data_IF_950303746669
#
_entry.id   IF_950303746669
#
_cell.length_a   1.000
_cell.length_b   1.000
_cell.length_c   1.000
_cell.angle_alpha   90.00
_cell.angle_beta   90.00
_cell.angle_gamma   90.00
#
_symmetry.space_group_name_H-M   'P 1'
#
loop_
_entity.id
_entity.type
_entity.pdbx_description
1 polymer ?
#
# COMPACT_ATOMS: atom_id res chain seq x y z
N UNK A 1 -19.49 -55.02 -14.79
CA UNK A 1 -20.43 -54.53 -14.87
C UNK A 1 -21.09 -53.62 -13.78
N UNK A 2 -21.87 -52.63 -13.93
CA UNK A 2 -22.52 -52.28 -12.79
C UNK A 2 -22.94 -52.27 -11.60
N UNK A 3 -22.59 -51.82 -10.53
CA UNK A 3 -22.90 -50.54 -10.04
C UNK A 3 -22.72 -49.68 -9.00
N UNK A 4 -21.92 -48.59 -8.40
CA UNK A 4 -22.79 -48.91 -6.78
C UNK A 4 -22.16 -46.90 -7.33
N UNK A 5 -23.34 -46.44 -7.38
CA UNK A 5 -24.09 -44.59 -7.96
C UNK A 5 -24.86 -45.04 -7.29
N UNK A 6 -25.66 -44.34 -5.71
CA UNK A 6 -26.76 -43.90 -5.93
C UNK A 6 -26.33 -43.60 -4.12
N UNK A 7 -25.98 -42.27 -3.82
CA UNK A 7 -26.22 -41.39 -3.00
C UNK A 7 -25.90 -40.31 -2.95
N UNK A 8 -26.10 -39.32 -3.89
CA UNK A 8 -26.18 -38.12 -4.17
C UNK A 8 -27.15 -37.40 -5.54
N UNK A 9 -28.59 -37.78 -5.03
CA UNK A 9 -29.47 -36.87 -5.62
C UNK A 9 -30.42 -36.74 -4.63
N UNK A 10 -30.63 -36.22 -3.47
CA UNK A 10 -32.23 -35.83 -2.94
C UNK A 10 -31.86 -34.38 -1.92
N UNK A 11 -31.17 -33.73 -2.49
CA UNK A 11 -31.66 -32.39 -1.66
C UNK A 11 -31.69 -30.96 -2.83
N UNK A 12 -32.11 -31.25 -3.99
CA UNK A 12 -32.60 -30.31 -4.67
C UNK A 12 -33.74 -30.36 -5.14
N UNK A 13 -35.05 -29.97 -4.43
CA UNK A 13 -36.51 -29.39 -4.93
C UNK A 13 -37.27 -29.17 -3.53
N UNK A 14 -36.83 -27.49 -2.62
CA UNK A 14 -37.59 -27.19 -1.98
C UNK A 14 -37.92 -25.60 -2.58
N UNK A 15 -38.95 -25.25 -2.45
CA UNK A 15 -39.00 -23.96 -3.06
C UNK A 15 -38.55 -22.87 -2.11
N UNK A 16 -37.95 -21.87 -3.02
CA UNK A 16 -37.04 -20.90 -2.37
C UNK A 16 -37.78 -19.95 -1.80
N UNK A 17 -38.09 -19.85 0.00
CA UNK A 17 -38.65 -19.43 0.92
C UNK A 17 -36.96 -18.16 0.47
N UNK A 18 -37.59 -16.82 0.29
CA UNK A 18 -36.67 -15.35 1.18
C UNK A 18 -36.32 -15.53 1.68
N UNK A 19 -34.92 -16.23 2.60
CA UNK A 19 -34.42 -15.40 3.52
C UNK A 19 -34.55 -14.89 3.79
N UNK A 20 -34.74 -14.10 4.76
CA UNK A 20 -35.04 -12.30 5.38
C UNK A 20 -33.48 -11.90 5.02
N UNK A 21 -33.05 -10.86 4.77
CA UNK A 21 -31.84 -10.40 4.78
C UNK A 21 -31.08 -10.85 5.94
N UNK A 22 -29.83 -11.94 5.37
CA UNK A 22 -28.84 -12.32 5.97
C UNK A 22 -28.03 -10.70 6.57
N UNK A 23 -28.24 -10.19 7.75
CA UNK A 23 -27.76 -8.73 8.44
C UNK A 23 -25.77 -9.11 7.43
N UNK A 24 -25.86 -8.55 6.60
CA UNK A 24 -24.22 -8.42 6.48
C UNK A 24 -23.99 -7.76 7.30
N UNK A 25 -22.88 -7.83 8.18
CA UNK A 25 -22.55 -7.15 9.06
C UNK A 25 -22.03 -5.61 8.39
N UNK A 26 -23.10 -4.37 8.11
CA UNK A 26 -22.16 -3.64 7.43
C UNK A 26 -22.21 -2.83 8.58
N UNK A 27 -20.34 -2.44 8.65
CA UNK A 27 -19.97 -1.86 9.68
C UNK A 27 -20.35 -0.34 9.24
N UNK A 28 -21.46 0.39 10.36
CA UNK A 28 -21.85 1.15 10.58
C UNK A 28 -20.55 2.70 10.67
N UNK A 29 -20.16 1.92 11.25
CA UNK A 29 -18.56 2.33 11.50
C UNK A 29 -17.33 1.80 11.81
N UNK A 30 -16.20 1.96 11.20
CA UNK A 30 -14.98 1.16 11.15
C UNK A 30 -14.25 1.38 12.49
N UNK A 31 -14.85 0.21 13.68
CA UNK A 31 -13.66 0.17 14.97
C UNK A 31 -12.29 -0.26 14.27
N UNK A 32 -11.19 0.28 14.58
CA UNK A 32 -9.85 0.16 14.69
C UNK A 32 -9.65 -0.32 15.80
N UNK A 33 -8.85 -1.57 15.29
CA UNK A 33 -8.36 -2.74 16.47
C UNK A 33 -7.08 -2.71 15.94
N UNK A 34 -6.39 -2.59 17.45
CA UNK A 34 -4.93 -2.37 16.99
C UNK A 34 -4.47 -3.47 17.56
N UNK A 35 -2.93 -3.41 17.24
CA UNK A 35 -2.38 -4.81 17.32
C UNK A 35 -0.60 -4.03 17.54
N UNK A 36 -0.16 -3.36 18.45
CA UNK A 36 1.20 -3.00 18.62
C UNK A 36 2.04 -3.82 18.45
N UNK A 37 2.17 -4.88 17.37
CA UNK A 37 3.65 -5.29 17.60
C UNK A 37 4.87 -4.68 17.17
N UNK A 38 5.66 -3.35 18.30
CA UNK A 38 6.77 -3.32 18.03
C UNK A 38 7.86 -4.59 18.05
N UNK A 39 8.27 -4.89 16.79
CA UNK A 39 9.46 -5.42 16.52
C UNK A 39 10.71 -5.08 17.77
N UNK A 40 10.59 -5.42 18.75
CA UNK A 40 11.84 -4.95 19.64
C UNK A 40 12.86 -4.57 18.71
N UNK A 41 13.92 -3.40 18.61
CA UNK A 41 14.68 -2.82 17.71
C UNK A 41 15.18 -4.52 16.89
N UNK A 42 14.73 -3.89 15.63
CA UNK A 42 15.00 -5.49 15.15
C UNK A 42 16.34 -6.27 14.84
N UNK A 43 17.00 -6.98 15.41
CA UNK A 43 17.98 -7.27 15.69
C UNK A 43 19.14 -6.77 14.29
N UNK A 44 19.98 -6.25 14.19
CA UNK A 44 20.87 -5.87 13.56
C UNK A 44 21.15 -6.98 12.39
N UNK A 45 20.54 -6.85 10.82
CA UNK A 45 20.74 -7.75 9.93
C UNK A 45 19.68 -8.95 9.78
N UNK A 46 18.67 -9.17 10.57
CA UNK A 46 17.24 -9.99 10.99
C UNK A 46 15.97 -8.86 10.25
N UNK A 47 16.23 -7.52 10.11
CA UNK A 47 14.80 -6.61 9.34
C UNK A 47 15.33 -5.62 8.88
N UNK A 48 14.49 -5.17 7.94
CA UNK A 48 14.93 -3.78 7.12
C UNK A 48 15.32 -2.69 7.80
N UNK A 49 16.39 -2.48 7.55
CA UNK A 49 16.95 -0.98 8.02
C UNK A 49 16.09 -0.01 7.90
N UNK A 50 15.90 0.97 9.11
CA UNK A 50 15.28 2.21 8.68
C UNK A 50 14.81 3.15 7.59
N UNK A 51 14.05 4.02 7.32
CA UNK A 51 14.25 3.86 5.90
C UNK A 51 13.01 5.29 5.73
N UNK A 52 12.76 6.25 4.53
CA UNK A 52 12.06 6.63 4.10
C UNK A 52 11.79 6.85 2.48
N UNK A 53 10.49 6.88 2.01
CA UNK A 53 10.31 6.82 0.38
C UNK A 53 10.37 5.42 -0.24
N UNK A 54 10.57 4.49 0.46
CA UNK A 54 9.95 3.23 0.23
C UNK A 54 8.64 3.14 -0.19
N UNK A 55 8.12 1.95 -0.64
CA UNK A 55 7.27 1.20 -0.99
C UNK A 55 6.75 0.16 -0.43
N UNK A 56 5.51 -0.06 -0.54
CA UNK A 56 5.23 -1.46 0.90
C UNK A 56 4.02 -1.92 -0.27
N UNK A 57 3.68 -3.31 -0.38
CA UNK A 57 2.73 -3.92 -0.18
C UNK A 57 2.42 -5.02 0.23
N UNK A 58 1.18 -5.89 0.13
CA UNK A 58 0.78 -6.85 0.99
C UNK A 58 0.53 -8.43 -0.36
N UNK A 59 1.00 -9.37 0.20
CA UNK A 59 0.31 -10.60 0.09
C UNK A 59 -1.02 -11.04 1.09
N UNK A 60 -1.60 -12.16 0.77
CA UNK A 60 -2.46 -12.78 1.95
C UNK A 60 -1.68 -12.71 3.60
N UNK A 61 -0.33 -13.28 3.30
CA UNK A 61 0.25 -13.57 4.61
C UNK A 61 1.28 -12.88 4.75
N UNK A 62 2.10 -12.59 3.80
CA UNK A 62 3.30 -11.65 3.81
C UNK A 62 2.91 -10.29 3.37
N UNK A 63 4.02 -9.69 4.14
CA UNK A 63 4.04 -8.01 3.89
C UNK A 63 5.43 -7.44 3.38
N UNK A 64 5.40 -6.60 2.26
CA UNK A 64 6.68 -6.41 1.32
C UNK A 64 7.33 -5.09 1.93
N UNK A 65 8.32 -4.84 2.01
CA UNK A 65 9.37 -3.37 1.96
C UNK A 65 10.10 -2.87 0.74
N UNK A 66 9.92 -2.41 0.23
CA UNK A 66 10.40 -2.02 -1.53
C UNK A 66 11.81 -0.33 -1.49
N UNK A 67 12.72 -0.87 -1.56
CA UNK A 67 13.39 0.03 -1.68
C UNK A 67 13.82 1.10 -0.53
N UNK A 68 14.30 2.63 -0.75
CA UNK A 68 13.84 3.65 0.09
C UNK A 68 15.40 4.53 0.14
N UNK A 69 15.41 5.18 1.12
CA UNK A 69 16.37 5.62 1.35
C UNK A 69 17.16 5.71 3.09
N UNK A 70 17.97 5.98 3.47
CA UNK A 70 18.60 6.69 4.74
C UNK A 70 19.58 7.00 4.48
N UNK A 71 19.44 8.70 5.57
CA UNK A 71 21.08 9.40 4.80
C UNK A 71 22.44 8.88 6.02
N UNK A 72 22.01 7.92 6.73
CA UNK A 72 23.11 7.28 7.51
C UNK A 72 24.25 6.54 6.37
N UNK A 73 23.65 5.94 5.32
CA UNK A 73 23.98 5.26 3.98
C UNK A 73 24.33 6.42 2.68
N UNK A 74 25.62 6.93 3.58
CA UNK A 74 25.77 8.19 2.48
C UNK A 74 25.70 7.67 1.18
N UNK A 75 25.48 8.77 0.17
CA UNK A 75 25.29 8.24 -1.12
C UNK A 75 24.43 7.06 -1.95
N UNK A 76 24.16 6.11 -0.96
CA UNK A 76 24.04 4.79 -1.46
C UNK A 76 22.18 4.46 -0.90
N UNK A 77 21.64 4.33 -2.21
CA UNK A 77 20.16 3.80 -2.20
C UNK A 77 19.80 2.58 -1.62
N UNK A 78 18.62 2.44 -0.87
CA UNK A 78 18.19 0.98 -0.55
C UNK A 78 17.58 0.12 -1.97
N UNK A 79 18.17 -0.78 -2.38
CA UNK A 79 17.38 -1.45 -3.42
C UNK A 79 17.58 -2.67 -3.21
N UNK A 80 16.89 -3.02 -2.13
CA UNK A 80 16.40 -4.06 -1.26
C UNK A 80 15.04 -4.23 -1.28
N UNK A 81 14.54 -5.86 -1.01
CA UNK A 81 13.47 -6.42 -1.14
C UNK A 81 13.23 -6.94 0.52
N UNK A 82 12.61 -6.68 1.39
CA UNK A 82 12.26 -7.36 2.56
C UNK A 82 10.91 -7.91 2.29
N UNK A 83 10.74 -9.15 3.24
CA UNK A 83 9.04 -9.71 3.19
C UNK A 83 9.25 -10.28 5.24
N UNK A 84 7.82 -9.45 5.55
CA UNK A 84 7.77 -9.82 7.08
C UNK A 84 6.41 -11.11 6.71
N UNK A 85 6.61 -12.30 7.37
CA UNK A 85 5.23 -12.97 7.64
C UNK A 85 4.62 -12.51 9.01
N UNK A 86 3.39 -12.43 8.23
CA UNK A 86 2.52 -12.15 9.16
C UNK A 86 2.04 -12.48 10.45
N UNK A 87 2.16 -13.78 10.06
CA UNK A 87 2.03 -15.14 11.39
C UNK A 87 2.57 -15.04 12.64
N UNK A 88 4.23 -15.70 11.81
CA UNK A 88 5.46 -15.48 12.68
C UNK A 88 5.97 -14.55 13.04
N UNK A 89 5.52 -13.19 12.25
CA UNK A 89 6.45 -11.93 12.70
C UNK A 89 8.03 -12.02 12.17
N UNK A 90 8.45 -12.71 11.67
CA UNK A 90 9.88 -12.84 11.27
C UNK A 90 9.97 -11.79 9.90
N UNK A 91 11.14 -11.44 9.66
CA UNK A 91 11.49 -10.47 8.32
C UNK A 91 12.37 -11.27 8.08
N UNK A 92 12.48 -11.27 6.49
CA UNK A 92 13.81 -11.61 5.90
C UNK A 92 13.66 -11.10 4.68
N UNK A 93 15.37 -11.24 4.13
CA UNK A 93 15.54 -10.31 2.94
C UNK A 93 15.21 -11.43 1.66
N UNK A 94 14.77 -10.78 0.63
CA UNK A 94 14.03 -11.54 -0.38
C UNK A 94 15.20 -12.02 -1.66
N UNK A 95 15.23 -12.72 -2.08
CA UNK A 95 16.35 -13.35 -2.76
C UNK A 95 16.10 -12.78 -4.45
N UNK A 96 17.06 -11.60 -5.09
CA UNK A 96 16.91 -11.09 -6.28
C UNK A 96 17.74 -12.17 -7.01
N UNK A 97 17.53 -12.50 -8.40
CA UNK A 97 18.35 -12.89 -9.65
C UNK A 97 19.14 -11.75 -10.10
N UNK A 98 18.75 -10.47 -9.97
CA UNK A 98 19.74 -9.33 -10.48
C UNK A 98 19.45 -8.35 -9.33
N UNK A 99 20.21 -6.96 -9.71
CA UNK A 99 20.26 -5.44 -8.49
C UNK A 99 18.88 -5.12 -9.25
N UNK A 100 17.96 -4.85 -7.99
CA UNK A 100 17.48 -3.25 -8.52
C UNK A 100 17.28 -2.26 -8.58
N UNK A 101 16.67 -1.40 -9.55
CA UNK A 101 16.91 -0.32 -9.15
C UNK A 101 17.86 0.94 -8.38
N UNK A 102 18.50 1.56 -8.93
CA UNK A 102 19.23 2.52 -7.80
C UNK A 102 18.45 4.03 -7.12
N UNK A 103 17.08 3.94 -8.23
CA UNK A 103 16.00 5.26 -7.92
C UNK A 103 15.06 5.28 -7.26
N UNK A 104 15.13 3.91 -6.30
CA UNK A 104 14.28 3.59 -5.50
C UNK A 104 13.64 4.53 -4.24
N UNK A 105 13.62 5.72 -4.55
CA UNK A 105 13.00 6.77 -3.56
C UNK A 105 12.00 7.52 -3.91
N UNK A 106 10.63 7.69 -3.44
CA UNK A 106 9.85 8.39 -3.83
C UNK A 106 9.16 7.47 -5.48
N UNK A 107 9.48 6.13 -5.49
CA UNK A 107 8.79 5.62 -6.83
C UNK A 107 7.39 5.29 -6.53
N UNK A 108 6.69 4.62 -7.32
CA UNK A 108 5.19 4.11 -7.56
C UNK A 108 5.60 2.53 -7.77
N UNK A 109 4.07 1.66 -6.67
CA UNK A 109 4.99 0.15 -6.87
C UNK A 109 3.19 0.01 -6.93
N UNK A 110 2.97 -0.90 -7.75
CA UNK A 110 2.07 -1.62 -8.21
C UNK A 110 1.48 -3.14 -7.91
N UNK A 111 1.22 -4.04 -6.95
CA UNK A 111 1.47 -5.27 -6.51
C UNK A 111 0.08 -5.33 -7.71
N UNK A 112 0.55 -6.60 -8.21
CA UNK A 112 -0.70 -7.31 -9.46
C UNK A 112 -0.84 -8.70 -8.69
N UNK A 113 -1.80 -8.84 -7.89
CA UNK A 113 -1.86 -10.47 -7.01
C UNK A 113 -2.14 -11.39 -8.28
N UNK A 114 -2.58 -11.60 -9.83
CA UNK A 114 -2.69 -13.39 -10.27
C UNK A 114 -1.92 -13.12 -10.92
N UNK A 115 -0.86 -12.02 -11.24
CA UNK A 115 0.83 -12.07 -11.97
C UNK A 115 1.52 -12.49 -11.23
N UNK A 116 1.23 -12.61 -9.44
CA UNK A 116 2.54 -12.73 -8.47
C UNK A 116 3.14 -11.72 -8.17
N UNK A 117 3.36 -10.16 -9.12
CA UNK A 117 4.09 -9.49 -9.81
C UNK A 117 3.74 -7.86 -9.36
N UNK A 118 5.24 -7.16 -9.08
CA UNK A 118 4.82 -5.79 -8.83
C UNK A 118 5.37 -4.60 -9.57
N UNK A 119 5.43 -3.86 -10.02
CA UNK A 119 5.62 -2.95 -11.20
C UNK A 119 6.28 -1.73 -10.26
N UNK A 120 7.39 -1.63 -10.53
CA UNK A 120 8.56 -0.57 -10.30
C UNK A 120 8.60 0.46 -11.39
N UNK A 121 8.01 1.75 -10.97
CA UNK A 121 8.12 2.82 -11.69
C UNK A 121 8.83 4.44 -11.13
N UNK A 122 9.22 5.35 -12.04
CA UNK A 122 9.50 6.59 -11.31
C UNK A 122 10.67 6.35 -10.58
N UNK A 123 10.45 7.13 -9.48
CA UNK A 123 11.60 7.33 -8.56
C UNK A 123 12.59 8.26 -8.62
N UNK A 124 13.48 8.49 -7.20
CA UNK A 124 15.20 8.85 -7.82
C UNK A 124 15.85 8.71 -6.80
N UNK A 125 17.22 8.73 -7.59
CA UNK A 125 18.38 8.39 -6.66
C UNK A 125 19.08 9.46 -5.54
N UNK A 126 20.25 9.46 -5.02
CA UNK A 126 20.87 10.55 -4.76
C UNK A 126 21.75 10.64 -5.70
N UNK A 127 21.83 12.28 -5.63
CA UNK A 127 21.59 13.20 -5.11
C UNK A 127 19.77 13.41 -5.78
N UNK A 128 19.02 13.40 -4.56
CA UNK A 128 17.37 13.77 -5.29
C UNK A 128 17.14 14.48 -6.56
N UNK A 129 15.97 14.54 -7.19
CA UNK A 129 15.90 15.18 -8.31
C UNK A 129 16.78 15.03 -9.45
N UNK A 130 18.39 14.87 -9.47
CA UNK A 130 19.04 14.32 -10.59
C UNK A 130 19.11 13.03 -10.80
N UNK A 131 18.98 12.06 -10.49
CA UNK A 131 18.70 10.86 -10.87
C UNK A 131 17.35 10.43 -10.94
N UNK A 132 16.47 10.80 -11.88
CA UNK A 132 15.09 10.36 -12.15
C UNK A 132 14.63 9.03 -13.27
N UNK A 133 14.07 8.06 -12.95
CA UNK A 133 14.10 7.39 -13.81
C UNK A 133 13.00 7.29 -14.36
N UNK A 134 13.04 6.60 -15.88
CA UNK A 134 11.27 6.66 -16.94
C UNK A 134 11.72 4.58 -16.74
N UNK A 135 12.56 4.23 -16.41
CA UNK A 135 12.66 2.83 -16.83
C UNK A 135 11.30 2.15 -15.97
N UNK A 136 10.81 1.00 -16.28
CA UNK A 136 9.83 0.35 -15.75
C UNK A 136 10.43 -1.24 -15.33
N UNK A 137 9.90 -1.72 -14.40
CA UNK A 137 11.09 -2.89 -13.71
C UNK A 137 9.52 -3.75 -13.29
N UNK A 138 9.36 -4.91 -13.60
CA UNK A 138 8.27 -5.76 -13.60
C UNK A 138 9.06 -7.36 -12.88
N UNK A 139 8.65 -7.04 -11.04
CA UNK A 139 9.29 -7.74 -10.01
C UNK A 139 8.37 -9.30 -9.76
N UNK A 140 8.47 -10.73 -9.92
CA UNK A 140 7.85 -11.76 -10.31
C UNK A 140 7.98 -12.50 -8.89
N UNK A 141 7.19 -12.41 -7.60
CA UNK A 141 7.33 -13.50 -7.33
C UNK A 141 7.29 -14.82 -7.54
N UNK A 142 8.67 -15.92 -7.12
CA UNK A 142 8.76 -17.32 -7.41
C UNK A 142 7.92 -17.76 -5.79
N UNK A 143 8.27 -17.19 -4.80
CA UNK A 143 8.12 -17.65 -3.35
C UNK A 143 8.11 -16.01 -2.70
N UNK A 144 7.71 -16.27 -1.26
CA UNK A 144 7.89 -15.39 -0.71
C UNK A 144 9.10 -14.30 -0.36
N UNK A 145 10.11 -15.43 -0.21
CA UNK A 145 11.25 -14.89 -0.32
C UNK A 145 12.05 -15.21 -1.45
N UNK A 146 11.59 -15.03 -2.58
CA UNK A 146 12.07 -15.30 -3.59
C UNK A 146 11.69 -14.83 -4.83
N UNK A 147 12.17 -13.23 -5.93
CA UNK A 147 11.65 -13.15 -6.83
C UNK A 147 12.69 -13.21 -8.03
N UNK A 148 11.81 -13.26 -9.11
CA UNK A 148 12.53 -12.23 -10.84
C UNK A 148 12.64 -10.98 -10.57
N UNK A 149 13.33 -9.88 -11.32
CA UNK A 149 13.35 -9.10 -11.80
C UNK A 149 13.86 -8.55 -13.39
N UNK A 150 12.49 -7.91 -13.90
CA UNK A 150 12.86 -7.56 -15.09
C UNK A 150 12.39 -6.27 -15.33
N UNK A 151 13.63 -5.66 -16.46
CA UNK A 151 13.34 -4.57 -16.55
C UNK A 151 12.56 -4.71 -18.06
N UNK A 152 11.24 -3.90 -18.07
CA UNK A 152 10.39 -4.18 -19.10
C UNK A 152 10.40 -2.97 -20.33
N UNK A 153 10.73 -3.42 -21.84
CA UNK A 153 10.98 -2.44 -22.96
C UNK A 153 9.56 -1.57 -22.84
N UNK A 154 9.53 -0.27 -22.87
CA UNK A 154 8.49 0.73 -23.40
C UNK A 154 8.91 1.08 -25.10
N UNK A 155 7.84 1.11 -25.63
CA UNK A 155 7.62 1.08 -27.03
C UNK A 155 7.90 2.70 -27.49
N UNK A 156 7.29 3.83 -26.65
CA UNK A 156 8.12 5.28 -27.07
C UNK A 156 8.65 5.65 -25.60
N UNK A 157 10.29 5.45 -25.08
CA UNK A 157 10.55 6.08 -24.46
C UNK A 157 10.24 7.56 -24.36
N UNK A 158 10.15 8.39 -25.00
CA UNK A 158 9.79 9.66 -24.92
C UNK A 158 8.45 10.34 -24.19
N UNK A 159 7.32 9.12 -24.10
CA UNK A 159 6.33 9.29 -23.65
C UNK A 159 6.28 8.72 -22.06
N UNK A 160 6.97 8.22 -22.15
CA UNK A 160 7.25 7.76 -20.35
C UNK A 160 7.89 9.18 -19.28
N UNK A 161 6.65 9.35 -18.37
CA UNK A 161 7.08 10.38 -17.57
C UNK A 161 8.12 10.37 -16.90
N UNK A 162 9.05 10.88 -16.44
CA UNK A 162 10.44 11.55 -16.12
C UNK A 162 10.00 11.96 -14.37
N UNK A 163 9.10 10.89 -13.11
CA UNK A 163 8.90 11.74 -12.22
C UNK A 163 9.26 10.64 -10.79
N UNK A 164 8.98 11.05 -10.13
CA UNK A 164 8.94 10.89 -8.83
C UNK A 164 7.90 11.59 -8.02
N UNK A 165 7.81 11.02 -6.85
CA UNK A 165 6.81 11.66 -5.49
C UNK A 165 5.09 11.57 -6.01
N UNK A 166 4.78 10.80 -7.33
CA UNK A 166 3.63 10.86 -7.77
C UNK A 166 2.81 9.08 -7.12
N UNK A 167 1.47 9.60 -7.56
CA UNK A 167 0.46 8.87 -6.91
C UNK A 167 0.32 7.47 -7.88
N UNK A 168 0.14 6.41 -7.70
CA UNK A 168 0.17 4.89 -8.58
C UNK A 168 -1.43 4.39 -8.22
N UNK A 169 -2.49 4.26 -8.97
CA UNK A 169 -3.45 3.10 -8.88
C UNK A 169 -3.73 2.12 -9.91
N UNK A 170 -4.36 1.02 -9.82
CA UNK A 170 -4.52 -0.19 -10.98
C UNK A 170 -5.82 0.04 -10.89
N UNK A 171 -6.50 -0.55 -12.44
CA UNK A 171 -7.51 -1.06 -12.52
C UNK A 171 -7.27 -2.72 -13.18
N UNK A 172 -8.25 -3.65 -12.99
CA UNK A 172 -8.17 -4.89 -12.91
C UNK A 172 -7.44 -5.37 -14.18
N UNK A 173 -7.01 -6.43 -13.94
CA UNK A 173 -6.19 -6.95 -14.71
C UNK A 173 -7.46 -7.66 -16.11
N UNK A 174 -6.83 -7.92 -17.69
CA UNK A 174 -7.60 -8.66 -18.17
C UNK A 174 -6.37 -9.73 -19.49
N UNK A 175 -6.75 -10.32 -19.24
CA UNK A 175 -5.52 -11.35 -20.16
C UNK A 175 -4.50 -11.23 -20.06
N UNK A 176 -4.19 -10.97 -18.98
CA UNK A 176 -1.89 -11.10 -18.52
C UNK A 176 -1.77 -9.09 -18.50
N UNK A 177 -2.92 -7.99 -19.14
CA UNK A 177 -2.52 -6.88 -19.01
C UNK A 177 -2.68 -6.23 -17.99
N UNK A 178 -1.81 -5.72 -17.49
CA UNK A 178 -2.22 -4.57 -16.07
C UNK A 178 -1.83 -3.67 -16.76
N UNK A 179 -3.27 -2.66 -16.41
CA UNK A 179 -3.72 -1.17 -16.63
C UNK A 179 -3.22 0.07 -15.30
N UNK A 180 -2.36 0.37 -15.39
CA UNK A 180 -1.98 1.51 -14.35
C UNK A 180 -1.92 2.60 -14.36
N UNK A 181 -2.65 3.35 -14.00
CA UNK A 181 -2.63 5.06 -13.63
C UNK A 181 -1.25 6.09 -12.62
N UNK A 182 -0.84 6.72 -13.21
CA UNK A 182 0.13 7.47 -12.67
C UNK A 182 -0.16 8.70 -12.27
N UNK A 183 -0.50 9.52 -11.73
CA UNK A 183 -0.50 11.05 -11.32
C UNK A 183 0.09 11.41 -10.59
N UNK A 184 0.34 12.91 -11.25
CA UNK A 184 1.22 14.02 -10.73
C UNK A 184 2.86 13.54 -10.29
N UNK A 185 3.12 14.39 -9.05
CA UNK A 185 4.82 14.38 -9.08
C UNK A 185 5.46 15.47 -9.28
N UNK A 186 6.97 15.09 -9.53
CA UNK A 186 7.69 16.18 -9.52
C UNK A 186 8.92 15.44 -10.58
N UNK A 187 9.76 16.39 -11.09
CA UNK A 187 10.46 16.28 -12.18
C UNK A 187 12.02 16.76 -11.31
N UNK A 188 11.87 17.58 -9.75
CA UNK A 188 12.68 18.17 -9.39
C UNK A 188 12.44 19.60 -8.64
N UNK A 189 12.09 20.09 -9.79
CA UNK A 189 11.80 21.37 -9.58
C UNK A 189 10.22 22.09 -9.96
N UNK A 190 9.79 21.21 -10.71
CA UNK A 190 8.17 21.73 -11.48
C UNK A 190 7.24 20.42 -11.14
N UNK A 191 6.34 20.65 -10.70
CA UNK A 191 5.35 19.79 -10.37
C UNK A 191 4.13 19.72 -11.63
N UNK A 192 3.56 18.66 -11.46
CA UNK A 192 2.61 18.62 -12.20
C UNK A 192 1.27 17.84 -11.57
N UNK A 193 0.15 18.05 -12.52
CA UNK A 193 -1.00 16.76 -11.64
C UNK A 193 -1.57 16.06 -13.00
N UNK A 194 0.08 15.79 -13.95
CA UNK A 194 -0.47 14.80 -15.17
C UNK A 194 -1.11 13.24 -14.64
N UNK A 195 -1.96 12.67 -15.35
CA UNK A 195 -2.87 11.42 -15.81
C UNK A 195 -2.10 10.27 -16.69
N UNK A 196 -1.42 9.95 -16.35
CA UNK A 196 -0.75 8.78 -17.66
C UNK A 196 -1.32 7.35 -16.96
N UNK A 197 -1.77 6.96 -18.28
CA UNK A 197 -2.12 5.17 -18.52
C UNK A 197 -0.99 4.57 -18.60
N UNK A 198 -0.46 3.78 -18.15
CA UNK A 198 0.36 2.86 -18.29
C UNK A 198 -0.09 1.16 -18.45
N UNK A 199 -0.13 0.96 -19.90
CA UNK A 199 -0.71 -0.57 -19.99
C UNK A 199 0.88 -1.06 -20.23
N UNK A 200 0.86 -2.31 -19.62
CA UNK A 200 2.08 -2.99 -19.56
C UNK A 200 1.44 -4.72 -20.15
N UNK A 201 2.22 -4.92 -20.91
CA UNK A 201 2.32 -6.40 -21.81
C UNK A 201 3.12 -7.33 -21.06
N UNK A 202 3.02 -8.45 -21.67
CA UNK A 202 4.15 -9.49 -21.44
C UNK A 202 5.59 -8.79 -21.55
N UNK A 203 5.66 -8.40 -23.18
CA UNK A 203 6.94 -7.84 -23.50
C UNK A 203 7.58 -6.50 -23.68
N UNK A 204 6.16 -5.46 -23.05
CA UNK A 204 6.62 -4.26 -23.59
C UNK A 204 5.57 -3.47 -22.80
N UNK A 205 5.85 -2.23 -22.45
CA UNK A 205 4.36 -0.94 -22.00
C UNK A 205 4.71 -0.04 -22.87
N UNK A 206 3.08 0.61 -22.90
CA UNK A 206 3.08 1.93 -23.35
C UNK A 206 2.40 2.97 -22.38
N UNK A 207 2.97 3.96 -22.68
CA UNK A 207 2.14 5.16 -21.60
C UNK A 207 1.01 6.14 -22.96
N UNK A 208 0.36 6.28 -22.41
CA UNK A 208 -0.99 7.91 -23.20
C UNK A 208 -0.86 8.37 -21.63
N UNK A 209 -0.59 10.01 -22.21
CA UNK A 209 -1.07 10.60 -21.26
C UNK A 209 -2.67 10.86 -21.47
N UNK A 210 -3.60 10.84 -20.15
CA UNK A 210 -4.88 11.24 -20.74
C UNK A 210 -5.53 12.86 -20.30
N UNK A 211 -4.90 13.10 -19.50
CA UNK A 211 -4.95 14.87 -18.79
C UNK A 211 -4.66 15.90 -20.28
N UNK A 212 -5.59 16.43 -20.08
CA UNK A 212 -4.82 17.83 -20.44
C UNK A 212 -4.54 19.37 -19.54
N UNK A 213 -3.17 19.15 -20.09
CA UNK A 213 -2.74 20.50 -19.00
C UNK A 213 -3.07 21.42 -18.82
N UNK A 214 -3.63 22.19 -19.53
CA UNK A 214 -4.90 23.56 -19.35
C UNK A 214 -5.70 23.21 -18.36
N UNK A 215 -6.28 22.07 -17.95
CA UNK A 215 -6.91 21.38 -16.99
C UNK A 215 -6.52 20.95 -15.82
N UNK A 216 -5.33 20.81 -15.92
CA UNK A 216 -4.64 19.76 -14.52
C UNK A 216 -4.72 20.92 -13.49
N UNK A 217 -5.23 20.63 -11.96
CA UNK A 217 -5.12 20.99 -10.87
C UNK A 217 -3.37 21.25 -10.70
N UNK A 218 -3.54 22.20 -9.65
CA UNK A 218 -2.08 22.88 -9.56
C UNK A 218 -1.56 21.78 -8.78
N UNK A 219 0.09 21.87 -9.49
CA UNK A 219 0.85 20.04 -9.75
C UNK A 219 1.36 20.37 -8.06
N UNK A 220 1.74 19.28 -8.18
CA UNK A 220 2.10 18.41 -6.11
C UNK A 220 2.82 17.16 -6.19
N UNK A 221 3.40 17.05 -5.46
CA UNK A 221 3.94 15.40 -5.06
C UNK A 221 3.33 15.01 -3.61
N UNK A 222 3.69 13.64 -3.88
CA UNK A 222 3.03 12.92 -2.15
C UNK A 222 2.05 13.27 -1.55
N UNK A 223 1.15 12.99 -2.61
CA UNK A 223 -0.16 12.92 -2.63
C UNK A 223 -0.34 11.53 -2.59
N UNK A 224 -1.57 10.82 -2.38
CA UNK A 224 -1.84 9.46 -2.52
C UNK A 224 -3.21 9.31 -3.24
N UNK A 225 -3.38 7.99 -3.53
CA UNK A 225 -4.51 8.05 -5.03
C UNK A 225 -5.36 6.78 -4.04
N UNK A 226 -6.89 7.02 -4.58
CA UNK A 226 -7.57 5.93 -4.55
C UNK A 226 -8.71 5.99 -5.84
N UNK A 227 -9.25 4.46 -6.09
CA UNK A 227 -9.92 4.65 -7.34
C UNK A 227 -10.95 3.63 -6.89
N UNK A 228 -12.36 4.33 -7.50
CA UNK A 228 -13.59 4.27 -7.42
C UNK A 228 -14.26 4.24 -8.84
N UNK A 229 -14.28 3.21 -9.32
CA UNK A 229 -15.44 3.07 -10.60
C UNK A 229 -14.11 3.12 -11.61
N UNK A 230 -14.78 4.67 -12.24
CA UNK A 230 -13.77 5.20 -13.19
C UNK A 230 -13.14 6.70 -12.67
N UNK A 231 -13.32 7.07 -11.16
CA UNK A 231 -12.43 7.80 -10.79
C UNK A 231 -11.18 7.92 -10.32
N UNK A 232 -10.50 8.22 -10.67
CA UNK A 232 -9.49 8.73 -9.44
C UNK A 232 -8.71 9.97 -8.50
N UNK A 233 -9.02 9.99 -7.07
CA UNK A 233 -9.63 10.45 -6.38
C UNK A 233 -8.11 10.53 -5.36
N UNK A 234 -7.49 12.15 -5.78
CA UNK A 234 -6.11 12.76 -5.11
C UNK A 234 -6.30 13.15 -4.03
N UNK A 235 -5.35 12.72 -3.09
CA UNK A 235 -5.43 12.95 -1.76
C UNK A 235 -4.47 13.52 -0.80
N UNK A 236 -4.92 14.84 -0.54
CA UNK A 236 -3.51 15.59 -0.09
C UNK A 236 -2.78 15.73 -1.00
N UNK A 237 -1.35 15.77 -0.33
CA UNK A 237 -0.20 16.67 -1.44
C UNK A 237 0.22 18.01 -0.79
N UNK A 238 1.09 18.40 -1.57
CA UNK A 238 1.52 19.67 -1.06
C UNK A 238 2.66 20.29 -2.70
N UNK A 239 2.90 21.37 -2.59
CA UNK A 239 4.25 21.91 -3.34
C UNK A 239 5.13 23.01 -2.72
N UNK A 240 5.46 24.13 -3.24
CA UNK A 240 6.20 25.27 -2.47
C UNK A 240 5.45 26.23 -1.98
N UNK A 241 4.54 25.89 -2.81
CA UNK A 241 2.81 26.92 -2.76
C UNK A 241 1.40 26.77 -2.29
N UNK A 242 1.26 25.70 -2.47
CA UNK A 242 -0.08 24.62 -2.25
C UNK A 242 0.02 24.04 -0.94
N UNK A 243 -1.03 23.48 -0.05
CA UNK A 243 -0.91 22.68 0.54
C UNK A 243 -2.36 21.99 0.34
N UNK A 244 -2.99 21.02 -0.34
CA UNK A 244 -4.56 20.45 -0.54
C UNK A 244 -5.22 20.45 0.72
N UNK A 245 -6.41 20.88 0.43
CA UNK A 245 -7.30 20.86 2.20
C UNK A 245 -8.02 19.87 1.95
N UNK A 246 -8.27 18.70 2.92
CA UNK A 246 -8.97 17.68 2.69
C UNK A 246 -10.53 18.03 2.66
N UNK A 247 -11.37 18.76 1.82
CA UNK A 247 -12.41 19.49 2.28
C UNK A 247 -12.75 19.42 0.43
N UNK A 248 -12.17 19.53 -0.72
CA UNK A 248 -12.56 20.06 -1.79
C UNK A 248 -10.79 18.85 -2.19
N UNK A 249 -10.99 17.21 -3.16
CA UNK A 249 -9.95 16.99 -3.30
C UNK A 249 -10.27 16.80 -5.30
N UNK A 250 -9.55 16.67 -5.44
CA UNK A 250 -9.21 16.89 -7.36
C UNK A 250 -9.67 15.02 -7.41
N UNK A 251 -10.42 14.96 -8.56
CA UNK A 251 -10.37 13.96 -9.05
C UNK A 251 -10.74 13.87 -10.20
N UNK A 252 -10.01 12.58 -11.03
CA UNK A 252 -10.15 12.67 -12.48
C UNK A 252 -10.70 11.23 -13.09
N UNK A 253 -12.23 11.51 -13.75
CA UNK A 253 -12.90 10.54 -14.59
C UNK A 253 -12.01 9.85 -15.89
N UNK A 254 -11.19 8.94 -15.55
CA UNK A 254 -10.39 8.30 -17.26
C UNK A 254 -11.16 7.48 -18.08
N UNK A 255 -12.51 7.67 -17.84
CA UNK A 255 -13.50 7.60 -19.42
C UNK A 255 -13.48 8.89 -19.92
N UNK A 256 -14.01 10.16 -19.16
CA UNK A 256 -14.00 11.61 -19.83
C UNK A 256 -12.93 12.25 -20.29
N UNK A 257 -11.82 11.99 -19.49
CA UNK A 257 -10.28 12.21 -19.20
C UNK A 257 -10.78 14.21 -19.02
N UNK A 258 -11.34 13.95 -17.75
CA UNK A 258 -11.34 15.36 -17.28
C UNK A 258 -11.34 15.08 -15.68
N UNK A 259 -10.43 16.41 -15.21
CA UNK A 259 -10.97 16.75 -13.91
C UNK A 259 -11.95 17.29 -13.41
N UNK A 260 -12.38 16.91 -11.81
CA UNK A 260 -13.22 17.80 -11.39
C UNK A 260 -12.99 17.99 -9.87
N UNK A 261 -14.15 18.85 -8.98
CA UNK A 261 -13.64 18.79 -7.74
C UNK A 261 -14.71 17.78 -6.99
N UNK A 262 -14.26 16.66 -6.03
CA UNK A 262 -15.36 15.90 -5.58
C UNK A 262 -15.40 16.66 -3.90
N UNK A 263 -16.41 17.13 -3.47
CA UNK A 263 -16.68 17.82 -2.14
C UNK A 263 -16.95 16.90 -1.05
N UNK A 264 -15.95 16.51 -0.22
CA UNK A 264 -16.30 15.94 0.98
C UNK A 264 -16.72 16.18 2.33
N UNK A 265 -17.63 15.65 2.83
CA UNK A 265 -18.53 15.89 4.24
C UNK A 265 -17.10 15.31 5.29
N UNK A 266 -17.65 16.53 6.35
CA UNK A 266 -16.80 16.45 7.65
C UNK A 266 -17.30 15.29 8.06
N UNK A 267 -16.07 14.98 9.26
CA UNK A 267 -16.50 14.47 10.91
C UNK A 267 -17.43 15.45 11.94
N UNK A 268 -18.47 14.83 12.30
CA UNK A 268 -18.82 15.63 13.23
C UNK A 268 -18.30 16.41 14.14
N UNK A 269 -16.89 16.01 14.98
CA UNK A 269 -16.45 17.00 15.76
C UNK A 269 -15.33 17.58 14.92
N UNK A 270 -14.22 16.47 14.38
CA UNK A 270 -13.06 16.95 13.89
C UNK A 270 -12.92 17.73 12.83
N UNK A 271 -14.09 18.01 12.07
CA UNK A 271 -14.34 18.57 10.95
C UNK A 271 -13.16 17.78 9.78
N UNK A 272 -12.58 18.54 9.60
CA UNK A 272 -11.67 17.72 8.61
C UNK A 272 -10.28 17.73 8.68
N UNK A 273 -9.83 16.37 8.10
CA UNK A 273 -8.15 16.33 8.45
C UNK A 273 -7.27 17.44 7.68
N UNK A 274 -5.97 18.07 8.70
CA UNK A 274 -5.60 19.03 8.21
C UNK A 274 -4.99 18.37 6.96
N UNK A 275 -4.33 19.33 6.36
CA UNK A 275 -3.66 18.99 4.89
C UNK A 275 -2.30 18.85 5.10
N UNK A 276 -1.59 17.90 3.72
CA UNK A 276 -0.78 17.23 5.00
C UNK A 276 0.20 16.72 3.47
N UNK A 277 1.09 16.06 3.03
CA UNK A 277 2.47 15.63 2.24
C UNK A 277 2.98 14.32 2.94
N UNK A 278 3.00 13.24 2.48
CA UNK A 278 4.19 11.88 2.74
C UNK A 278 3.45 11.19 3.47
N UNK A 279 2.00 11.48 3.57
CA UNK A 279 1.37 10.96 4.58
C UNK A 279 0.78 9.36 3.57
N UNK A 280 0.17 8.12 4.43
CA UNK A 280 0.03 6.95 3.57
C UNK A 280 -1.75 7.32 3.58
N UNK A 281 -2.07 6.67 1.97
CA UNK A 281 -3.72 5.96 2.07
C UNK A 281 -4.18 4.59 1.64
N UNK A 282 -4.45 3.61 2.30
CA UNK A 282 -5.01 2.53 2.08
C UNK A 282 -6.28 2.66 1.74
N UNK A 283 -6.36 1.67 0.48
CA UNK A 283 -7.98 1.43 0.33
C UNK A 283 -8.57 0.32 0.82
N UNK A 284 -9.59 0.11 1.51
CA UNK A 284 -10.00 -0.81 1.98
C UNK A 284 -11.63 -1.00 2.03
N UNK A 285 -11.81 -1.83 0.78
CA UNK A 285 -13.07 -2.26 0.01
C UNK A 285 -13.48 -0.81 -0.30
N UNK A 286 -14.94 0.08 0.56
CA UNK A 286 -14.83 1.31 0.16
C UNK A 286 -15.01 2.43 1.17
N UNK A 287 -13.87 1.92 1.80
CA UNK A 287 -12.92 2.99 2.34
C UNK A 287 -11.49 3.25 2.05
N UNK A 288 -11.43 4.70 2.28
CA UNK A 288 -9.45 5.20 2.05
C UNK A 288 -9.26 5.48 3.45
N UNK A 289 -8.19 4.87 4.06
CA UNK A 289 -7.32 5.34 5.77
C UNK A 289 -6.47 6.11 5.02
N UNK A 290 -6.43 7.18 5.67
CA UNK A 290 -5.73 8.18 5.89
C UNK A 290 -4.56 8.24 7.14
N UNK A 291 -3.53 8.17 7.13
CA UNK A 291 -2.73 8.10 8.65
C UNK A 291 -1.18 8.89 8.10
N UNK A 292 -0.29 9.11 9.07
CA UNK A 292 0.79 10.52 9.46
C UNK A 292 0.49 11.13 8.25
N UNK A 293 2.12 11.90 7.94
CA UNK A 293 2.16 12.42 7.17
C UNK A 293 2.65 13.83 7.75
N UNK A 294 3.01 15.17 6.56
CA UNK A 294 3.47 16.30 6.86
C UNK A 294 2.42 17.35 6.91
N UNK A 295 2.04 18.46 7.89
CA UNK A 295 1.63 19.23 7.49
C UNK A 295 2.51 20.68 7.36
N UNK A 296 3.08 21.03 6.22
CA UNK A 296 3.93 21.56 6.07
C UNK A 296 3.56 23.03 7.00
N UNK A 297 4.68 24.43 7.14
CA UNK A 297 4.34 25.18 8.16
C UNK A 297 3.56 26.32 7.16
N UNK A 298 2.68 27.23 7.62
CA UNK A 298 1.91 28.13 7.60
C UNK A 298 1.94 29.28 8.66
N UNK A 299 1.17 30.44 8.16
CA UNK A 299 0.97 31.75 8.59
C UNK A 299 0.88 31.19 10.51
N UNK A 300 0.05 30.02 10.58
CA UNK A 300 -0.27 29.65 11.68
C UNK A 300 0.62 28.67 12.49
N UNK A 301 1.36 28.28 11.57
CA UNK A 301 1.86 27.05 12.13
C UNK A 301 3.60 27.50 11.72
N UNK A 302 4.56 27.84 12.58
CA UNK A 302 6.06 28.34 11.87
C UNK A 302 6.38 27.03 11.98
N UNK A 303 6.43 25.57 12.91
CA UNK A 303 7.39 24.40 12.64
C UNK A 303 6.99 23.18 11.96
N UNK A 304 5.69 23.34 11.34
CA UNK A 304 5.08 22.26 10.26
C UNK A 304 4.68 21.32 11.33
N UNK A 305 4.06 20.25 11.12
CA UNK A 305 3.61 19.48 12.28
C UNK A 305 3.65 17.64 11.31
N UNK A 306 4.11 16.72 12.12
CA UNK A 306 4.08 15.74 11.82
C UNK A 306 2.79 14.79 12.53
N UNK A 307 2.24 14.27 11.80
CA UNK A 307 0.92 14.18 12.42
C UNK A 307 1.31 12.40 12.18
N UNK A 308 0.09 12.20 13.20
CA UNK A 308 -0.06 10.91 13.76
C UNK A 308 -1.35 10.41 13.89
N UNK A 309 -2.84 11.35 13.89
CA UNK A 309 -3.54 11.16 13.93
C UNK A 309 -4.20 9.97 12.70
N UNK A 310 -4.92 9.08 12.62
CA UNK A 310 -5.72 8.22 11.50
C UNK A 310 -7.39 8.65 11.21
N UNK A 311 -7.28 8.42 10.13
CA UNK A 311 -8.69 9.38 9.39
C UNK A 311 -8.90 8.09 8.25
N UNK A 312 -10.87 8.14 8.66
CA UNK A 312 -11.13 7.16 7.49
C UNK A 312 -12.07 7.98 6.43
N UNK A 313 -12.23 8.07 5.20
CA UNK A 313 -13.42 8.57 4.01
C UNK A 313 -14.00 7.35 3.92
N UNK A 314 -15.19 7.53 3.86
CA UNK A 314 -16.20 6.60 3.47
C UNK A 314 -16.14 7.25 1.80
N UNK A 315 -16.27 6.23 0.76
CA UNK A 315 -16.27 6.46 -0.49
C UNK A 315 -17.33 6.81 -1.36
N UNK A 316 -18.40 5.87 -0.91
CA UNK A 316 -19.75 6.11 -1.19
C UNK A 316 -20.03 7.39 -0.52
N UNK A 317 -19.95 7.54 0.49
CA UNK A 317 -20.10 9.31 1.43
C UNK A 317 -19.84 10.21 0.83
N UNK A 318 -18.58 10.14 0.96
CA UNK A 318 -17.00 11.21 0.77
C UNK A 318 -17.25 11.77 2.21
N UNK A 319 -17.44 10.97 3.30
CA UNK A 319 -17.53 11.76 5.12
C UNK A 319 -15.86 11.12 5.38
N UNK A 320 -15.49 12.06 5.90
CA UNK A 320 -14.69 11.94 6.94
C UNK A 320 -15.25 11.59 8.36
N UNK A 321 -14.31 10.42 9.14
CA UNK A 321 -14.44 10.28 10.51
C UNK A 321 -13.27 10.02 11.17
N UNK A 322 -12.61 10.99 12.04
CA UNK A 322 -11.32 10.59 12.48
C UNK A 322 -11.49 9.43 13.60
N UNK A 323 -10.45 8.52 13.57
CA UNK A 323 -10.09 7.68 14.37
C UNK A 323 -9.91 8.06 15.69
N UNK A 324 -10.57 6.93 16.59
CA UNK A 324 -10.01 7.35 18.12
C UNK A 324 -8.18 6.93 18.34
N UNK A 325 -8.26 5.77 17.41
CA UNK A 325 -6.31 5.52 17.28
C UNK A 325 -5.57 6.52 16.12
N UNK A 326 -4.58 7.10 17.08
CA UNK A 326 -3.34 7.49 16.86
C UNK A 326 -2.50 6.58 16.27
N UNK A 327 -1.13 6.56 15.46
CA UNK A 327 -0.16 6.12 15.32
C UNK A 327 1.09 6.15 16.70
N UNK A 328 1.94 5.71 17.20
CA UNK A 328 2.59 5.63 17.89
C UNK A 328 3.66 7.32 17.97
N UNK A 329 3.85 7.16 17.07
CA UNK A 329 4.64 8.61 16.74
C UNK A 329 4.30 9.42 15.05
N UNK A 330 4.46 10.39 14.80
CA UNK A 330 4.08 11.38 13.65
C UNK A 330 5.05 10.80 13.13
N UNK A 331 4.32 10.67 11.63
CA UNK A 331 5.13 9.99 10.70
C UNK A 331 5.35 10.72 9.21
N UNK A 332 6.06 10.88 8.18
CA UNK A 332 5.71 10.70 7.34
C UNK A 332 6.59 10.20 6.31
N UNK A 333 6.57 10.30 5.44
CA UNK A 333 7.14 9.64 3.74
C UNK A 333 7.61 7.97 4.44
N UNK A 334 6.33 7.56 4.90
CA UNK A 334 6.47 5.74 5.24
C UNK A 334 5.64 5.62 4.26
N UNK A 335 5.72 3.91 4.24
CA UNK A 335 4.15 3.43 3.29
C UNK A 335 3.52 2.23 3.82
N UNK A 336 2.94 1.90 3.44
CA UNK A 336 1.52 1.15 4.19
C UNK A 336 0.61 0.51 2.93
N UNK A 337 0.64 -0.75 3.25
CA UNK A 337 -0.28 -1.87 2.86
C UNK A 337 -1.37 -2.26 3.61
N UNK A 338 -2.80 -3.00 3.00
CA UNK A 338 -3.58 -3.68 3.46
C UNK A 338 -3.53 -5.14 2.72
N UNK A 339 -4.17 -6.01 3.45
CA UNK A 339 -3.55 -7.27 3.25
C UNK A 339 -5.13 -8.05 3.13
N UNK A 340 -5.53 -9.14 2.54
CA UNK A 340 -7.09 -9.47 2.80
C UNK A 340 -7.44 -9.91 3.88
N UNK A 341 -6.96 -9.98 4.77
CA UNK A 341 -7.55 -9.68 6.44
C UNK A 341 -8.01 -8.20 6.66
N UNK A 342 -7.74 -7.53 6.27
CA UNK A 342 -7.70 -5.59 6.99
C UNK A 342 -7.17 -5.20 7.67
N UNK A 343 -6.25 -6.12 7.82
CA UNK A 343 -5.26 -5.80 8.41
C UNK A 343 -3.85 -4.80 7.61
N UNK A 344 -4.06 -3.20 8.54
CA UNK A 344 -3.15 -2.42 7.77
C UNK A 344 -2.19 -2.73 8.41
N UNK A 345 -0.39 -2.92 7.96
CA UNK A 345 0.83 -2.63 7.83
C UNK A 345 1.42 -1.58 7.43
N UNK A 346 1.85 -0.21 8.44
CA UNK A 346 2.98 0.50 7.90
C UNK A 346 4.32 -0.21 8.46
N UNK A 347 5.49 0.68 7.63
CA UNK A 347 6.83 0.38 7.73
C UNK A 347 7.33 2.20 7.75
N UNK A 348 8.37 2.06 8.43
CA UNK A 348 9.67 2.92 8.66
C UNK A 348 8.87 4.63 8.57
N UNK A 349 9.25 5.45 7.49
CA UNK A 349 9.37 6.62 7.61
C UNK A 349 10.51 7.51 8.02
N UNK A 350 9.84 9.00 7.77
CA UNK A 350 10.75 9.90 8.77
C UNK A 350 10.25 10.27 10.40
N UNK A 351 10.67 9.81 11.78
CA UNK A 351 9.96 10.56 12.65
C UNK A 351 10.30 12.12 13.27
N UNK A 352 11.17 12.56 12.57
CA UNK A 352 11.72 13.59 13.02
C UNK A 352 11.98 14.47 11.77
N UNK A 353 12.07 15.68 11.17
CA UNK A 353 12.43 16.55 10.02
C UNK A 353 13.77 16.46 9.60
N UNK A 354 13.44 15.59 8.22
CA UNK A 354 14.74 14.92 7.35
C UNK A 354 15.75 14.18 7.47
N UNK A 355 16.33 14.23 8.92
CA UNK A 355 17.53 13.65 9.28
C UNK A 355 17.08 12.13 9.93
N UNK A 356 16.12 11.85 11.04
CA UNK A 356 15.79 10.77 11.89
C UNK A 356 15.08 9.41 11.00
N UNK A 357 15.71 9.01 10.48
CA UNK A 357 14.43 7.57 9.76
C UNK A 357 14.43 6.30 10.67
N UNK A 358 12.93 5.68 10.59
CA UNK A 358 12.72 5.18 11.63
C UNK A 358 12.43 3.64 10.68
N UNK A 359 12.58 2.18 11.51
CA UNK A 359 12.07 1.69 10.97
C UNK A 359 11.05 0.29 11.73
N UNK A 360 10.17 1.25 12.34
CA UNK A 360 8.48 0.57 13.30
C UNK A 360 8.33 0.33 12.26
N UNK A 361 7.38 -0.87 12.80
CA UNK A 361 6.35 -1.68 11.83
C UNK A 361 5.19 -1.26 12.76
N UNK A 362 4.63 -1.21 12.48
CA UNK A 362 2.61 -0.86 13.07
C UNK A 362 1.83 -1.43 12.47
N UNK A 363 0.89 -2.43 12.66
CA UNK A 363 -0.37 -3.09 12.44
C UNK A 363 -1.62 -2.97 13.26
N UNK A 364 -2.60 -2.29 12.61
CA UNK A 364 -3.69 -2.53 13.25
C UNK A 364 -4.67 -2.66 12.14
N UNK A 365 -6.27 -2.83 12.36
CA UNK A 365 -7.54 -3.74 11.53
C UNK A 365 -8.17 -2.83 11.23
N UNK A 366 -8.79 -2.80 10.34
CA UNK A 366 -10.11 -2.09 10.10
C UNK A 366 -11.62 -3.01 10.37
N UNK A 367 -12.19 -2.59 11.13
CA UNK A 367 -12.93 -3.49 12.05
C UNK A 367 -12.32 -4.95 12.67
N UNK A 368 -13.41 -5.55 13.30
CA UNK A 368 -13.05 -6.56 14.27
C UNK A 368 -12.62 -7.21 12.97
N UNK A 369 -10.81 -8.35 13.77
CA UNK A 369 -10.21 -9.14 12.76
C UNK A 369 -10.73 -10.52 12.55
N UNK A 370 -10.58 -11.05 11.86
CA UNK A 370 -11.03 -12.44 10.92
C UNK A 370 -11.41 -13.46 12.57
N UNK A 371 -11.98 -14.20 12.91
CA UNK A 371 -11.58 -15.15 14.11
C UNK A 371 -10.30 -16.13 13.71
N UNK A 372 -10.21 -16.59 12.78
CA UNK A 372 -8.99 -17.22 11.87
C UNK A 372 -7.67 -16.34 12.31
N UNK A 373 -7.49 -15.40 12.43
CA UNK A 373 -6.89 -14.59 13.06
C UNK A 373 -6.86 -14.56 14.38
N UNK A 374 -7.56 -14.51 15.02
CA UNK A 374 -7.98 -14.10 16.58
C UNK A 374 -7.16 -15.75 17.09
N UNK A 375 -8.04 -16.87 16.53
CA UNK A 375 -7.61 -18.22 16.64
C UNK A 375 -5.84 -18.18 16.88
N UNK A 376 -5.05 -18.28 15.97
CA UNK A 376 -4.37 -18.52 15.28
C UNK A 376 -3.01 -17.50 16.46
N UNK A 377 -3.38 -16.01 16.64
CA UNK A 377 -2.68 -15.23 17.59
C UNK A 377 -2.93 -15.83 19.00
N UNK A 378 -3.59 -16.26 19.71
CA UNK A 378 -3.42 -17.24 21.19
C UNK A 378 -3.18 -17.94 21.15
N UNK A 379 -3.36 -18.80 19.80
CA UNK A 379 -2.46 -19.73 20.12
C UNK A 379 -1.05 -19.98 19.80
N UNK A 380 -0.28 -18.98 18.94
CA UNK A 380 1.02 -18.49 18.76
C UNK A 380 1.66 -17.80 19.87
N UNK A 381 0.66 -17.51 20.92
CA UNK A 381 0.92 -16.89 22.29
C UNK A 381 1.04 -17.89 23.59
N UNK A 382 0.21 -18.74 23.14
CA UNK A 382 0.05 -20.09 24.23
C UNK A 382 1.28 -21.21 23.84
N UNK A 383 1.86 -20.83 22.46
CA UNK A 383 2.81 -22.20 22.42
C UNK A 383 3.86 -21.03 21.14
N UNK A 384 4.19 -20.05 21.83
CA UNK A 384 5.58 -19.19 20.94
C UNK A 384 6.73 -19.94 20.34
N UNK A 385 6.81 -21.64 20.55
CA UNK A 385 8.21 -21.99 19.62
C UNK A 385 7.44 -22.46 18.39
N UNK A 386 6.56 -22.55 18.20
CA UNK A 386 5.72 -22.38 16.72
C UNK A 386 6.00 -21.39 15.96
N UNK A 387 6.39 -20.58 15.91
CA UNK A 387 6.80 -19.58 15.33
C UNK A 387 7.86 -19.80 14.80
N UNK A 388 8.89 -20.68 15.36
CA UNK A 388 10.25 -20.88 14.56
C UNK A 388 9.97 -21.84 13.33
N UNK A 389 8.74 -22.27 12.76
CA UNK A 389 8.57 -23.68 11.75
C UNK A 389 8.72 -22.58 10.46
N UNK A 390 9.33 -22.63 9.52
CA UNK A 390 9.71 -22.59 8.56
C UNK A 390 8.54 -22.57 7.70
N UNK A 391 7.76 -21.49 6.64
CA UNK A 391 6.85 -21.47 5.48
C UNK A 391 5.51 -21.37 6.44
N UNK A 392 5.18 -21.20 7.55
CA UNK A 392 3.90 -21.70 8.76
C UNK A 392 3.59 -19.84 7.94
N UNK A 393 1.78 -20.27 7.68
CA UNK A 393 1.19 -19.17 7.36
C UNK A 393 -0.42 -19.58 7.64
N UNK A 394 -1.48 -18.66 7.73
CA UNK A 394 -2.70 -18.71 8.21
C UNK A 394 -3.88 -20.18 7.55
N UNK A 395 -3.09 -20.08 6.50
CA UNK A 395 -3.60 -21.31 5.25
C UNK A 395 -3.40 -23.17 5.89
N UNK A 396 -2.21 -23.08 6.56
CA UNK A 396 -1.07 -24.60 6.24
C UNK A 396 -0.20 -23.72 8.13
N UNK A 397 -1.12 -23.86 9.01
CA UNK A 397 -0.74 -23.79 10.39
C UNK A 397 -0.89 -24.80 11.07
N UNK A 398 -2.56 -25.24 11.32
CA UNK A 398 -2.50 -26.54 11.74
C UNK A 398 -1.85 -27.68 11.26
N UNK A 399 -1.62 -28.19 9.98
CA UNK A 399 -1.06 -28.81 9.03
C UNK A 399 0.03 -29.05 9.40
N UNK A 400 1.21 -27.72 9.80
CA UNK A 400 2.66 -27.68 9.80
C UNK A 400 2.63 -28.04 11.27
N UNK A 401 1.98 -27.57 12.18
CA UNK A 401 1.71 -27.71 13.83
C UNK A 401 1.89 -29.36 14.11
N UNK A 402 0.15 -30.07 13.33
CA UNK A 402 0.03 -31.95 13.46
C UNK A 402 1.71 -32.50 12.91
N UNK A 403 2.25 -31.94 11.87
CA UNK A 403 3.50 -32.80 11.41
C UNK A 403 4.54 -32.43 12.38
N UNK A 404 4.83 -30.59 12.85
CA UNK A 404 5.72 -30.80 14.04
C UNK A 404 5.38 -31.31 15.66
N UNK A 405 4.49 -31.75 15.94
CA UNK A 405 4.22 -32.15 16.73
C UNK A 405 4.67 -33.57 16.69
N UNK A 406 3.94 -34.54 15.77
CA UNK A 406 4.04 -35.89 14.93
C UNK A 406 5.60 -36.19 15.32
N UNK A 407 6.39 -35.41 14.61
CA UNK A 407 8.30 -35.50 14.64
C UNK A 407 8.51 -35.44 15.95
N UNK A 408 8.05 -34.94 16.86
CA UNK A 408 8.55 -34.84 18.85
C UNK A 408 7.82 -36.50 19.20
N UNK A 409 7.25 -36.90 18.88
CA UNK A 409 6.21 -38.26 19.36
C UNK A 409 7.27 -39.66 19.18
N UNK A 410 7.84 -39.30 18.05
CA UNK A 410 8.88 -40.29 17.39
C UNK A 410 10.38 -40.50 17.83
#
# INVERSE_FOLDING_TARGET
MVSAFSCFSQVWNRPKKRLPNADMYTLSKPELLVDNYSLQEGEIGKSPPARSGHRCFCTGDHFYVVGGYNPKFIGKMMNDVWCLNLLTKRWKKVKTDCELPKTLASFSLSYVEEQATFYLYGGTGFPFGEAISTNLYACTLISPEECTVRKIPIDNPREAPRVYGHSAVHRHIYNDIAELYLLGGTEGVQYDMRVTRLTVFKEHARFETLSDEKQEPMGRYRHESVMVGDEIISIGGSNQIVSVHMRDLDAFNVKTKTFHLVHTQPDAVWRYPRSRKGHSVVQAGNFAILFGGYNPPDVENSEGLLMKDVWCLDLRTLKWQKSPFELPSGVFFHSAAVNSLNQIISFGGCAELATKRVDDTVAFHIGPPPLSYMAAKVFLEACPEFRKINGMNYTNMVPRIAQQLRSQLV
#
